data_IF_531347164590
#
_entry.id   IF_531347164590
#
_cell.length_a   1.000
_cell.length_b   1.000
_cell.length_c   1.000
_cell.angle_alpha   90.00
_cell.angle_beta   90.00
_cell.angle_gamma   90.00
#
_symmetry.space_group_name_H-M   'P 1'
#
loop_
_entity.id
_entity.type
_entity.pdbx_description
1 polymer ?
#
# COMPACT_ATOMS: atom_id res chain seq x y z
N UNK A 1 -3.21 19.27 -0.37
CA UNK A 1 -3.34 19.54 -1.77
C UNK A 1 -4.39 17.82 -2.08
N UNK A 2 -5.31 17.73 -2.74
CA UNK A 2 -6.03 16.16 -2.84
C UNK A 2 -4.57 15.96 -3.59
N UNK A 3 -4.77 14.27 -2.72
CA UNK A 3 -3.70 13.47 -3.54
C UNK A 3 -4.17 12.57 -4.99
N UNK A 4 -5.61 13.16 -4.67
CA UNK A 4 -6.52 12.22 -6.39
C UNK A 4 -6.93 13.57 -7.06
N UNK A 5 -7.00 13.48 -8.41
CA UNK A 5 -7.86 14.01 -9.13
C UNK A 5 -9.14 13.74 -8.72
N UNK A 6 -10.56 14.52 -8.53
CA UNK A 6 -11.66 14.22 -7.87
C UNK A 6 -12.49 13.57 -8.98
N UNK A 7 -12.08 14.16 -10.33
CA UNK A 7 -12.92 13.86 -11.44
C UNK A 7 -12.89 12.37 -11.73
N UNK A 8 -11.52 11.95 -11.51
CA UNK A 8 -10.98 10.84 -11.63
C UNK A 8 -11.74 9.72 -10.06
N UNK A 9 -11.70 10.33 -9.56
CA UNK A 9 -12.82 8.91 -8.61
C UNK A 9 -14.11 9.28 -9.07
N UNK A 10 -14.81 10.31 -9.29
CA UNK A 10 -16.22 10.41 -9.80
C UNK A 10 -16.49 9.38 -10.93
N UNK A 11 -15.16 9.70 -12.26
CA UNK A 11 -15.35 8.37 -13.53
C UNK A 11 -15.47 6.82 -12.83
N UNK A 12 -14.55 6.63 -12.09
CA UNK A 12 -14.51 5.42 -11.36
C UNK A 12 -16.15 5.02 -11.26
N UNK A 13 -16.31 5.54 -9.84
CA UNK A 13 -17.91 5.31 -9.53
C UNK A 13 -19.18 5.26 -10.67
N UNK A 14 -18.37 6.07 -11.12
CA UNK A 14 -20.05 6.20 -12.44
C UNK A 14 -19.20 4.49 -13.36
N UNK A 15 -18.46 4.34 -13.56
CA UNK A 15 -17.74 3.03 -14.40
C UNK A 15 -18.12 1.79 -13.77
N UNK A 16 -17.73 1.71 -12.61
CA UNK A 16 -18.84 0.55 -11.46
C UNK A 16 -20.30 0.90 -11.37
N UNK A 17 -20.61 1.83 -11.14
CA UNK A 17 -22.07 2.02 -10.99
C UNK A 17 -22.93 1.48 -12.64
N UNK A 18 -22.77 1.88 -13.26
CA UNK A 18 -22.61 1.06 -14.92
C UNK A 18 -22.36 -0.33 -15.15
N UNK A 19 -21.42 -1.08 -14.47
CA UNK A 19 -21.39 -2.32 -14.42
C UNK A 19 -21.88 -3.37 -13.71
N UNK A 20 -22.15 -2.60 -12.30
CA UNK A 20 -23.22 -2.94 -11.92
C UNK A 20 -24.95 -2.82 -12.11
N UNK A 21 -25.32 -1.91 -12.57
CA UNK A 21 -26.59 -2.07 -13.24
C UNK A 21 -27.16 -3.01 -14.73
N UNK A 22 -25.83 -2.95 -15.30
CA UNK A 22 -25.84 -4.02 -16.18
C UNK A 22 -25.91 -5.11 -15.97
N UNK A 23 -25.04 -5.97 -14.89
CA UNK A 23 -24.86 -7.07 -13.96
C UNK A 23 -25.98 -8.03 -13.70
N UNK A 24 -26.92 -6.82 -13.34
CA UNK A 24 -28.38 -7.58 -12.87
C UNK A 24 -28.18 -8.12 -11.38
N UNK A 25 -27.18 -8.23 -10.64
CA UNK A 25 -27.27 -8.88 -9.33
C UNK A 25 -27.89 -7.85 -8.40
N UNK A 26 -28.08 -8.28 -7.34
CA UNK A 26 -28.64 -7.52 -6.28
C UNK A 26 -28.08 -7.15 -5.23
N UNK A 27 -27.73 -5.83 -4.41
CA UNK A 27 -27.23 -5.49 -3.47
C UNK A 27 -26.31 -6.37 -2.21
N UNK A 28 -27.32 -7.53 -2.18
CA UNK A 28 -27.53 -8.31 -0.92
C UNK A 28 -26.48 -9.77 -1.27
N UNK A 29 -26.53 -9.89 -2.50
CA UNK A 29 -26.03 -11.30 -3.37
C UNK A 29 -24.30 -10.45 -3.07
N UNK A 30 -24.19 -9.32 -3.58
CA UNK A 30 -22.67 -8.66 -3.62
C UNK A 30 -22.24 -8.92 -2.30
N UNK A 31 -22.87 -8.78 -1.12
CA UNK A 31 -22.51 -8.51 0.18
C UNK A 31 -21.94 -10.14 0.26
N UNK A 32 -22.75 -10.83 0.64
CA UNK A 32 -22.92 -12.27 0.39
C UNK A 32 -21.75 -12.87 0.07
N UNK A 33 -21.28 -12.48 -1.09
CA UNK A 33 -20.01 -12.75 -2.16
C UNK A 33 -18.99 -12.46 -0.92
N UNK A 34 -18.91 -10.87 -0.53
CA UNK A 34 -18.10 -10.15 0.28
C UNK A 34 -17.98 -10.55 1.57
N UNK A 35 -18.63 -10.91 2.38
CA UNK A 35 -18.19 -11.81 3.28
C UNK A 35 -18.24 -13.39 2.99
N UNK A 36 -18.86 -14.38 2.57
CA UNK A 36 -17.86 -15.30 2.45
C UNK A 36 -16.39 -15.03 1.40
N UNK A 37 -15.76 -14.14 0.63
CA UNK A 37 -14.62 -13.76 0.27
C UNK A 37 -13.47 -13.79 1.73
N UNK A 38 -14.36 -12.86 2.65
CA UNK A 38 -13.74 -12.28 3.42
C UNK A 38 -13.16 -13.59 4.65
N UNK A 39 -14.81 -14.06 4.54
CA UNK A 39 -14.26 -15.57 5.73
C UNK A 39 -13.70 -16.30 5.02
N UNK A 40 -13.40 -16.55 3.49
CA UNK A 40 -12.10 -17.62 2.66
C UNK A 40 -11.26 -16.78 3.10
N UNK A 41 -10.38 -15.87 2.92
CA UNK A 41 -9.20 -15.12 3.64
C UNK A 41 -8.68 -15.76 4.50
N UNK A 42 -9.71 -16.04 5.74
CA UNK A 42 -9.54 -15.98 7.34
C UNK A 42 -9.13 -17.62 7.41
N UNK A 43 -9.66 -18.19 6.25
CA UNK A 43 -9.75 -19.48 6.32
C UNK A 43 -8.76 -20.55 5.13
N UNK A 44 -8.12 -19.88 4.57
CA UNK A 44 -7.14 -19.87 3.53
C UNK A 44 -8.10 -20.68 2.21
N UNK A 45 -9.38 -21.01 2.24
CA UNK A 45 -10.32 -21.24 0.97
C UNK A 45 -10.31 -20.32 -0.17
N UNK A 46 -9.94 -20.06 -0.78
CA UNK A 46 -10.23 -18.72 -1.87
C UNK A 46 -11.47 -19.08 -2.82
N UNK A 47 -11.94 -17.63 -2.57
CA UNK A 47 -13.58 -18.09 -2.97
C UNK A 47 -13.89 -17.98 -4.92
N UNK A 48 -12.59 -18.35 -5.48
CA UNK A 48 -12.56 -17.94 -6.86
C UNK A 48 -13.04 -18.76 -7.83
N UNK A 49 -14.20 -19.81 -7.08
CA UNK A 49 -14.65 -20.80 -7.95
C UNK A 49 -16.42 -20.41 -7.69
N UNK A 50 -16.34 -19.23 -7.42
CA UNK A 50 -18.04 -19.18 -7.68
C UNK A 50 -18.24 -17.96 -8.64
N UNK A 51 -19.55 -18.06 -9.62
CA UNK A 51 -19.53 -17.44 -10.30
C UNK A 51 -20.35 -15.98 -9.95
N UNK A 52 -20.02 -15.11 -10.24
CA UNK A 52 -20.32 -13.22 -9.75
C UNK A 52 -19.02 -12.95 -8.71
N UNK A 53 -18.11 -13.60 -8.49
CA UNK A 53 -16.85 -13.34 -7.78
C UNK A 53 -16.28 -12.19 -7.95
N UNK A 54 -15.74 -12.26 -8.89
CA UNK A 54 -15.03 -11.50 -9.44
C UNK A 54 -15.99 -9.72 -9.42
N UNK A 55 -17.38 -9.70 -10.21
CA UNK A 55 -18.09 -8.78 -9.49
C UNK A 55 -18.06 -7.93 -8.30
N UNK A 56 -18.45 -9.13 -7.15
CA UNK A 56 -18.37 -8.67 -6.07
C UNK A 56 -16.97 -8.00 -5.49
N UNK A 57 -16.18 -8.49 -6.11
CA UNK A 57 -15.06 -8.14 -6.16
C UNK A 57 -14.25 -6.66 -6.50
N UNK A 58 -15.18 -6.46 -7.98
CA UNK A 58 -14.64 -5.22 -8.31
C UNK A 58 -15.93 -3.91 -7.93
N UNK A 59 -16.59 -4.44 -7.07
CA UNK A 59 -17.69 -3.54 -6.58
C UNK A 59 -17.61 -3.02 -5.28
N UNK A 60 -16.39 -3.69 -4.33
CA UNK A 60 -16.34 -3.81 -3.19
C UNK A 60 -14.91 -3.55 -2.37
N UNK A 61 -13.65 -5.02 -3.31
CA UNK A 61 -12.86 -4.60 -2.70
C UNK A 61 -11.56 -3.48 -3.77
N UNK A 62 -12.30 -3.49 -4.93
CA UNK A 62 -11.64 -2.61 -5.84
C UNK A 62 -11.54 -0.89 -5.50
N UNK A 63 -12.73 0.15 -4.97
CA UNK A 63 -12.64 0.74 -4.26
C UNK A 63 -11.78 0.90 -3.48
N UNK A 64 -11.90 -0.12 -2.18
CA UNK A 64 -11.19 -0.10 -1.07
C UNK A 64 -9.71 -0.48 -1.30
N UNK A 65 -9.21 -1.04 -1.83
CA UNK A 65 -8.17 -1.05 -2.02
C UNK A 65 -7.10 0.49 -3.14
N UNK A 66 -7.87 0.85 -3.87
CA UNK A 66 -7.43 2.06 -4.53
C UNK A 66 -6.60 2.61 -3.85
N UNK A 67 -6.95 3.50 -2.69
CA UNK A 67 -6.37 4.21 -1.45
C UNK A 67 -5.14 3.54 -1.23
N UNK A 68 -5.66 2.63 -0.72
CA UNK A 68 -3.42 1.57 -0.61
C UNK A 68 -2.88 2.25 -1.21
N UNK A 69 -2.38 1.55 -2.37
CA UNK A 69 -1.68 2.07 -3.52
C UNK A 69 -1.53 3.71 -3.85
N UNK A 70 -3.09 4.42 -3.94
CA UNK A 70 -2.51 5.76 -4.06
C UNK A 70 -1.41 6.25 -2.89
N UNK A 71 -1.74 6.05 -1.52
CA UNK A 71 -0.69 6.30 -0.12
C UNK A 71 0.63 6.07 -0.74
N UNK A 72 1.12 5.01 -1.02
CA UNK A 72 2.30 4.24 -1.21
C UNK A 72 2.97 5.08 -2.51
N UNK A 73 2.41 4.97 -3.79
CA UNK A 73 2.60 5.74 -5.06
C UNK A 73 3.08 7.60 -4.30
N UNK A 74 2.00 8.03 -3.67
CA UNK A 74 2.34 9.17 -3.36
C UNK A 74 3.55 9.22 -2.55
N UNK A 75 3.54 8.95 -1.33
CA UNK A 75 5.21 8.57 -0.51
C UNK A 75 6.10 8.08 -1.37
N UNK A 76 6.28 7.03 -2.63
CA UNK A 76 7.42 6.64 -3.67
C UNK A 76 7.65 8.26 -4.45
N UNK A 77 6.35 8.83 -5.14
CA UNK A 77 6.90 9.68 -5.51
C UNK A 77 7.19 10.77 -4.59
N UNK A 78 7.34 11.18 -3.26
CA UNK A 78 7.68 11.97 -2.78
C UNK A 78 9.05 11.92 -2.17
N UNK A 79 9.53 10.46 -2.07
CA UNK A 79 10.28 10.46 -1.73
C UNK A 79 11.76 9.83 -2.71
N UNK A 80 11.10 8.85 -3.90
CA UNK A 80 11.55 8.20 -4.84
C UNK A 80 11.36 9.06 -6.10
N UNK A 81 11.02 9.71 -6.51
CA UNK A 81 10.93 10.49 -7.48
C UNK A 81 11.93 10.32 -9.10
N UNK A 82 12.77 10.34 -9.25
CA UNK A 82 13.39 9.94 -9.84
C UNK A 82 13.48 8.00 -10.07
N UNK A 83 13.70 7.07 -9.06
CA UNK A 83 13.26 5.90 -9.74
C UNK A 83 12.01 5.87 -10.40
N UNK A 84 11.16 6.69 -9.67
CA UNK A 84 9.56 6.24 -10.74
C UNK A 84 9.62 6.65 -11.89
N UNK A 85 9.94 7.77 -11.76
CA UNK A 85 10.75 8.20 -13.38
C UNK A 85 11.23 7.32 -14.48
N UNK A 86 11.96 6.82 -14.32
CA UNK A 86 12.66 5.29 -14.86
C UNK A 86 12.01 4.10 -14.98
N UNK A 87 10.80 3.70 -14.25
CA UNK A 87 10.30 3.02 -14.83
C UNK A 87 9.01 3.51 -15.93
N UNK A 88 9.10 2.21 -16.92
CA UNK A 88 7.79 2.46 -18.38
C UNK A 88 7.22 1.68 -18.56
N UNK A 89 7.32 0.31 -17.31
CA UNK A 89 5.73 -0.31 -17.49
C UNK A 89 5.27 -0.56 -15.85
N UNK A 90 4.11 -0.61 -16.01
CA UNK A 90 3.44 -1.00 -14.58
C UNK A 90 2.89 -2.22 -14.88
N UNK A 91 3.25 -3.48 -13.95
CA UNK A 91 2.88 -4.85 -13.90
C UNK A 91 2.08 -5.40 -12.77
N UNK A 92 0.90 -5.44 -12.52
CA UNK A 92 0.10 -5.67 -11.91
C UNK A 92 0.25 -7.58 -11.99
N UNK A 93 0.66 -7.63 -10.52
CA UNK A 93 0.68 -9.50 -10.49
C UNK A 93 -0.43 -9.77 -9.55
N UNK A 94 -0.95 -10.80 -9.90
CA UNK A 94 -2.43 -11.25 -9.53
C UNK A 94 -3.21 -10.24 -9.45
N UNK A 95 -3.62 -9.57 -10.71
CA UNK A 95 -4.02 -8.75 -10.47
C UNK A 95 -5.66 -8.30 -10.48
N UNK A 96 -6.14 -9.38 -10.06
CA UNK A 96 -7.73 -9.46 -10.00
C UNK A 96 -8.14 -8.44 -11.29
N UNK A 97 -8.95 -7.55 -11.10
CA UNK A 97 -9.43 -6.81 -11.33
C UNK A 97 -9.05 -5.39 -12.04
N UNK A 98 -7.68 -5.32 -11.83
CA UNK A 98 -6.14 -4.56 -11.91
C UNK A 98 -6.62 -3.17 -10.85
N UNK A 99 -6.38 -3.40 -9.78
CA UNK A 99 -6.20 -2.18 -8.80
C UNK A 99 -5.63 -1.53 -8.93
N UNK A 100 -4.39 -1.89 -9.51
CA UNK A 100 -3.14 -1.51 -9.04
C UNK A 100 -2.41 -0.68 -10.65
N UNK A 101 -2.78 -1.30 -11.34
CA UNK A 101 -2.84 -0.25 -12.40
C UNK A 101 -4.18 0.73 -13.08
N UNK A 102 -5.04 0.97 -11.84
CA UNK A 102 -6.14 1.56 -12.26
C UNK A 102 -5.58 2.69 -10.92
N UNK A 103 -5.26 2.26 -10.06
CA UNK A 103 -4.82 3.40 -9.02
C UNK A 103 -3.21 4.40 -9.86
N UNK A 104 -2.65 3.65 -10.58
CA UNK A 104 -1.71 4.26 -11.40
C UNK A 104 -2.01 5.14 -12.17
N UNK A 105 -2.70 5.15 -13.02
CA UNK A 105 -3.65 5.76 -14.04
C UNK A 105 -4.43 7.07 -13.44
N UNK A 106 -5.18 7.02 -12.04
CA UNK A 106 -5.66 7.96 -11.04
C UNK A 106 -4.80 8.65 -11.47
N UNK A 107 -3.27 8.29 -10.68
CA UNK A 107 -2.17 9.44 -10.34
C UNK A 107 -1.73 10.37 -10.93
N UNK A 108 -1.33 9.83 -12.33
CA UNK A 108 -0.38 9.72 -13.22
C UNK A 108 -0.71 9.62 -14.55
N UNK A 109 -0.85 11.02 -15.33
CA UNK A 109 -1.34 11.11 -16.54
C UNK A 109 -0.17 10.78 -17.65
N UNK A 110 1.07 9.69 -17.38
CA UNK A 110 1.51 9.17 -18.37
C UNK A 110 1.66 8.45 -19.00
N UNK A 111 1.85 8.16 -19.60
CA UNK A 111 1.82 6.84 -21.35
C UNK A 111 2.26 5.65 -20.92
N UNK A 112 2.66 5.41 -19.07
CA UNK A 112 3.28 3.95 -19.31
C UNK A 112 2.64 2.97 -19.15
N UNK A 113 3.23 1.73 -20.19
CA UNK A 113 2.49 0.61 -20.46
C UNK A 113 1.90 -0.23 -19.29
N UNK A 114 0.64 -1.05 -19.79
CA UNK A 114 0.43 -1.57 -18.15
C UNK A 114 0.68 -3.07 -18.66
N UNK A 115 0.78 -4.00 -17.67
CA UNK A 115 0.35 -5.30 -17.90
C UNK A 115 -0.54 -5.93 -16.71
N UNK A 116 -1.50 -6.85 -16.89
CA UNK A 116 -2.32 -7.14 -15.72
C UNK A 116 -2.09 -8.90 -15.98
N UNK A 117 -1.52 -9.27 -14.96
CA UNK A 117 -1.08 -11.00 -14.62
C UNK A 117 -2.21 -11.32 -13.85
N UNK A 118 -3.19 -12.42 -14.10
CA UNK A 118 -3.77 -13.44 -13.30
C UNK A 118 -4.36 -14.80 -13.94
N UNK A 119 -4.26 -15.58 -13.50
CA UNK A 119 -4.91 -17.12 -13.69
C UNK A 119 -6.14 -17.13 -14.08
N UNK A 120 -7.34 -16.38 -13.15
CA UNK A 120 -8.75 -16.45 -14.13
C UNK A 120 -8.79 -15.74 -14.76
N UNK A 121 -9.62 -16.00 -15.76
CA UNK A 121 -10.22 -15.37 -17.14
C UNK A 121 -11.18 -13.96 -16.75
N UNK A 122 -12.11 -14.68 -15.95
CA UNK A 122 -13.35 -14.08 -15.55
C UNK A 122 -12.97 -12.88 -15.26
N UNK A 123 -12.36 -12.23 -13.90
CA UNK A 123 -11.22 -11.17 -13.28
C UNK A 123 -10.43 -10.67 -14.59
N UNK A 124 -9.70 -11.72 -15.43
CA UNK A 124 -8.93 -10.62 -16.17
C UNK A 124 -10.34 -9.92 -17.62
N UNK A 125 -11.34 -10.61 -18.12
CA UNK A 125 -12.09 -10.01 -18.87
C UNK A 125 -12.99 -9.15 -18.08
N UNK A 126 -13.31 -9.04 -17.16
CA UNK A 126 -13.77 -7.56 -16.23
C UNK A 126 -12.79 -6.37 -15.71
N UNK A 127 -11.46 -6.66 -15.74
CA UNK A 127 -10.55 -5.84 -15.75
C UNK A 127 -10.09 -5.12 -16.93
N UNK A 128 -10.38 -6.03 -18.29
CA UNK A 128 -10.31 -5.41 -19.18
C UNK A 128 -11.55 -4.42 -20.03
N UNK A 129 -12.53 -4.67 -18.98
CA UNK A 129 -14.04 -3.89 -19.25
C UNK A 129 -13.72 -2.70 -18.32
N UNK A 130 -13.68 -2.61 -17.60
CA UNK A 130 -13.28 -1.48 -16.59
C UNK A 130 -12.60 -0.63 -17.06
N UNK A 131 -10.95 -1.04 -17.36
CA UNK A 131 -10.01 -0.12 -18.40
C UNK A 131 -10.47 0.06 -19.58
N UNK A 132 -11.02 -0.41 -20.36
CA UNK A 132 -11.68 0.24 -21.36
C UNK A 132 -12.78 1.53 -21.27
N UNK A 133 -13.92 1.33 -20.11
CA UNK A 133 -14.52 2.55 -19.78
C UNK A 133 -13.83 3.00 -19.18
N UNK A 134 -13.19 3.24 -18.27
CA UNK A 134 -12.25 4.25 -17.38
C UNK A 134 -11.65 5.07 -18.80
N UNK A 135 -11.43 4.30 -19.63
CA UNK A 135 -10.57 5.45 -20.99
C UNK A 135 -9.07 5.33 -20.71
N UNK A 136 -8.43 3.85 -20.14
CA UNK A 136 -6.87 3.34 -20.67
C UNK A 136 -6.78 2.36 -21.48
N UNK A 137 -6.39 2.58 -22.61
CA UNK A 137 -5.68 1.99 -23.92
C UNK A 137 -5.09 1.05 -23.43
N UNK A 138 -4.32 0.15 -24.56
CA UNK A 138 -3.24 -0.40 -24.54
C UNK A 138 -2.58 -1.05 -23.50
N UNK A 139 -3.58 -1.58 -22.55
CA UNK A 139 -3.31 -2.90 -21.69
C UNK A 139 -3.27 -4.14 -21.91
N UNK A 140 -1.78 -4.31 -21.98
CA UNK A 140 -1.78 -5.88 -21.96
C UNK A 140 -2.08 -6.70 -21.07
N UNK A 141 -3.19 -8.10 -21.30
CA UNK A 141 -3.12 -9.35 -20.59
C UNK A 141 -2.38 -10.34 -20.55
N UNK A 142 -1.99 -11.24 -19.58
CA UNK A 142 -1.46 -11.76 -19.61
C UNK A 142 -2.20 -13.15 -18.48
N UNK A 143 -2.79 -14.18 -19.04
CA UNK A 143 -3.41 -15.08 -18.37
C UNK A 143 -2.11 -16.14 -17.80
N UNK A 144 -2.04 -16.59 -16.79
CA UNK A 144 -1.17 -17.37 -16.36
C UNK A 144 -0.91 -17.23 -14.48
N UNK A 145 -0.50 -18.75 -14.57
CA UNK A 145 -0.39 -18.53 -13.09
C UNK A 145 1.39 -18.18 -12.72
N UNK A 146 1.00 -16.73 -11.82
CA UNK A 146 2.84 -16.22 -12.00
C UNK A 146 3.61 -16.80 -11.29
N UNK A 147 3.05 -18.01 -10.35
CA UNK A 147 4.52 -18.96 -9.52
C UNK A 147 5.01 -19.54 -10.79
N UNK A 148 3.98 -20.15 -12.02
CA UNK A 148 4.78 -20.84 -12.18
C UNK A 148 5.33 -20.25 -14.02
N UNK A 149 5.01 -19.22 -14.13
CA UNK A 149 5.47 -18.55 -15.14
C UNK A 149 6.30 -17.71 -15.13
N UNK A 150 7.46 -17.57 -16.06
CA UNK A 150 8.28 -16.09 -16.73
C UNK A 150 7.35 -14.56 -16.61
N UNK A 151 7.47 -14.02 -15.55
CA UNK A 151 7.36 -12.64 -15.37
C UNK A 151 7.87 -11.72 -15.44
N UNK A 152 9.41 -11.84 -15.79
CA UNK A 152 10.08 -10.61 -15.47
C UNK A 152 9.79 -9.99 -16.79
N UNK A 153 10.03 -8.60 -16.85
CA UNK A 153 10.28 -7.79 -18.43
C UNK A 153 11.85 -7.30 -18.14
N UNK A 154 11.74 -6.97 -19.52
CA UNK A 154 12.93 -6.77 -20.48
C UNK A 154 12.87 -5.03 -20.01
N UNK A 155 11.74 -4.56 -19.65
CA UNK A 155 11.62 -2.93 -19.11
C UNK A 155 12.14 -3.20 -17.97
N UNK A 156 12.22 -1.58 -17.74
CA UNK A 156 12.01 -1.15 -16.21
C UNK A 156 11.07 -1.31 -15.82
N UNK A 157 10.36 -1.99 -14.94
CA UNK A 157 8.98 -1.71 -14.42
C UNK A 157 8.66 -1.95 -13.04
N UNK A 158 7.67 -1.17 -12.67
CA UNK A 158 6.97 -1.44 -11.72
C UNK A 158 6.18 -2.29 -10.75
N UNK A 159 6.38 -3.53 -9.97
CA UNK A 159 5.55 -4.86 -10.15
C UNK A 159 4.75 -4.19 -9.09
N UNK A 160 3.60 -4.69 -8.78
CA UNK A 160 2.41 -4.80 -7.44
C UNK A 160 1.88 -6.53 -7.52
N UNK A 161 2.51 -6.92 -6.34
CA UNK A 161 2.02 -7.76 -5.26
C UNK A 161 0.91 -7.45 -4.42
N UNK A 162 -0.36 -7.66 -4.62
CA UNK A 162 -1.22 -6.93 -4.19
C UNK A 162 -2.65 -7.88 -3.43
N UNK A 163 -2.03 -8.13 -2.23
CA UNK A 163 -2.91 -9.35 -1.44
C UNK A 163 -3.25 -10.50 -2.26
N UNK A 164 -1.88 -11.38 -2.45
CA UNK A 164 -1.93 -12.08 -3.24
C UNK A 164 -0.71 -13.31 -2.71
N UNK A 165 -0.17 -13.03 -2.03
CA UNK A 165 0.71 -13.14 -0.74
C UNK A 165 0.41 -13.78 0.09
N UNK A 166 -0.69 -13.39 0.98
CA UNK A 166 -1.05 -14.35 2.43
C UNK A 166 -2.13 -15.78 1.81
N UNK A 167 -2.81 -15.63 0.30
CA UNK A 167 -3.41 -16.51 -0.60
C UNK A 167 -2.39 -17.79 -0.72
N UNK A 168 -0.99 -17.49 -0.97
CA UNK A 168 0.22 -18.43 -0.88
C UNK A 168 1.27 -18.45 -0.29
N UNK A 169 0.73 -18.92 0.73
CA UNK A 169 1.93 -18.38 2.19
C UNK A 169 2.90 -19.74 2.12
N UNK A 170 2.63 -20.72 1.80
CA UNK A 170 2.98 -22.05 1.31
C UNK A 170 4.03 -22.02 0.57
N UNK A 171 3.58 -20.72 -0.60
CA UNK A 171 4.46 -21.04 -1.57
C UNK A 171 5.91 -19.75 -1.77
N UNK A 172 5.62 -19.30 -0.44
CA UNK A 172 6.56 -17.69 -0.04
C UNK A 172 7.80 -17.39 -0.59
N UNK A 173 8.25 -19.02 -0.47
CA UNK A 173 10.03 -19.00 -1.19
C UNK A 173 10.08 -18.71 -2.26
N UNK A 174 9.42 -20.01 -3.19
CA UNK A 174 9.22 -19.43 -4.77
C UNK A 174 8.60 -18.09 -4.96
N UNK A 175 7.95 -17.16 -4.06
CA UNK A 175 7.76 -15.92 -5.03
C UNK A 175 8.50 -15.21 -4.33
N UNK A 176 9.29 -15.42 -3.46
CA UNK A 176 10.68 -14.92 -2.97
C UNK A 176 12.09 -14.61 -4.62
N UNK A 177 11.48 -16.00 -4.66
CA UNK A 177 13.12 -15.95 -5.94
C UNK A 177 12.59 -14.78 -7.12
N UNK A 178 11.09 -15.61 -7.12
CA UNK A 178 10.96 -14.00 -8.13
C UNK A 178 10.37 -12.75 -8.11
N UNK A 179 10.66 -12.51 -7.28
CA UNK A 179 11.27 -11.03 -6.73
C UNK A 179 12.42 -11.00 -6.94
N UNK A 180 13.32 -11.46 -6.39
CA UNK A 180 14.80 -11.38 -6.48
C UNK A 180 15.32 -11.96 -8.20
N UNK A 181 14.90 -12.63 -8.91
CA UNK A 181 14.83 -11.84 -9.71
C UNK A 181 14.15 -10.61 -11.07
N UNK A 182 12.83 -10.33 -9.92
CA UNK A 182 13.02 -8.71 -10.68
C UNK A 182 13.84 -7.71 -10.65
N UNK A 183 14.37 -8.15 -9.09
CA UNK A 183 15.52 -7.37 -8.28
C UNK A 183 16.86 -7.08 -9.02
N UNK A 184 17.03 -8.38 -9.84
CA UNK A 184 18.43 -8.36 -10.88
C UNK A 184 18.36 -7.29 -11.90
N UNK A 185 17.24 -7.11 -12.04
CA UNK A 185 17.07 -5.94 -12.88
C UNK A 185 16.91 -4.16 -12.89
N UNK A 186 18.15 -3.52 -13.12
CA UNK A 186 18.16 -2.27 -13.02
C UNK A 186 16.66 -2.05 -13.07
N UNK A 187 17.06 -0.43 -11.97
CA UNK A 187 15.51 0.27 -12.02
C UNK A 187 14.08 -0.78 -11.69
N UNK A 188 14.05 -1.69 -11.56
CA UNK A 188 12.87 -2.34 -11.03
C UNK A 188 12.40 -1.91 -9.55
N UNK A 189 11.19 -1.67 -9.66
CA UNK A 189 10.09 -1.01 -8.06
C UNK A 189 9.65 -2.89 -7.98
N UNK A 190 9.24 -3.41 -6.81
CA UNK A 190 8.68 -3.90 -6.36
C UNK A 190 7.35 -3.48 -4.72
N UNK A 191 6.33 -3.39 -5.17
CA UNK A 191 5.42 -2.47 -4.47
C UNK A 191 4.71 -4.27 -3.79
N UNK A 192 4.27 -4.83 -2.59
CA UNK A 192 3.86 -5.64 -1.62
C UNK A 192 2.76 -4.54 -1.07
N UNK A 193 1.40 -5.57 -1.27
CA UNK A 193 0.47 -4.94 -0.26
C UNK A 193 -0.38 -6.03 0.26
N UNK A 194 -0.36 -6.36 1.51
CA UNK A 194 -1.22 -7.57 2.21
C UNK A 194 -2.08 -6.92 3.20
N UNK A 195 -3.46 -7.89 3.24
CA UNK A 195 -4.31 -7.16 4.16
C UNK A 195 -3.80 -7.46 5.80
N UNK A 196 -4.13 -7.21 6.72
CA UNK A 196 -3.81 -7.13 8.40
C UNK A 196 -3.80 -8.74 8.51
N UNK A 197 -3.99 -9.48 8.26
CA UNK A 197 -4.52 -10.69 8.73
C UNK A 197 -2.96 -11.71 9.26
N UNK A 198 -2.98 -12.92 9.55
CA UNK A 198 -1.66 -13.33 10.04
C UNK A 198 -0.86 -13.68 9.30
N UNK A 199 -1.28 -14.52 7.84
CA UNK A 199 -0.83 -14.40 6.52
C UNK A 199 0.33 -13.72 6.39
N UNK A 200 -0.93 -12.09 5.83
CA UNK A 200 -0.24 -10.88 5.16
C UNK A 200 0.90 -10.73 5.79
N UNK A 201 0.63 -10.92 7.31
CA UNK A 201 1.70 -10.19 8.80
C UNK A 201 3.06 -10.82 8.47
N UNK A 202 2.45 -12.53 8.20
CA UNK A 202 4.16 -13.65 8.05
C UNK A 202 4.86 -13.45 6.86
N UNK A 203 3.80 -12.92 5.65
CA UNK A 203 4.46 -12.87 4.70
C UNK A 203 5.37 -11.83 3.82
N UNK A 204 4.64 -10.69 4.60
CA UNK A 204 5.26 -9.26 4.94
C UNK A 204 6.69 -9.26 5.38
N UNK A 205 6.67 -9.72 6.62
CA UNK A 205 7.77 -10.26 7.38
C UNK A 205 8.68 -10.78 6.89
N UNK A 206 8.49 -12.18 6.36
CA UNK A 206 9.63 -13.07 5.69
C UNK A 206 10.27 -12.55 4.55
N UNK A 207 9.53 -11.55 3.45
CA UNK A 207 9.97 -11.04 2.49
C UNK A 207 10.62 -9.44 2.96
N UNK A 208 10.46 -9.02 4.20
CA UNK A 208 11.13 -7.51 4.72
C UNK A 208 12.33 -7.95 5.59
N UNK A 209 12.19 -9.27 5.69
CA UNK A 209 14.11 -9.98 6.50
C UNK A 209 14.66 -10.78 5.31
N UNK A 210 13.85 -10.91 4.25
CA UNK A 210 15.01 -11.57 3.15
C UNK A 210 15.60 -10.72 2.36
N UNK A 211 14.71 -9.32 2.16
CA UNK A 211 15.00 -8.33 1.76
C UNK A 211 15.48 -6.88 1.94
N UNK A 212 15.77 -7.30 2.96
CA UNK A 212 16.13 -5.96 4.30
C UNK A 212 16.95 -4.80 3.46
N UNK A 213 18.20 -5.38 2.68
CA UNK A 213 19.23 -4.40 2.10
C UNK A 213 18.31 -3.40 0.34
N UNK A 214 17.07 -4.13 0.62
CA UNK A 214 16.71 -3.64 -1.42
C UNK A 214 15.40 -2.53 -0.51
N UNK A 215 15.18 -2.65 0.84
CA UNK A 215 13.85 -1.83 1.48
C UNK A 215 14.05 -0.15 1.21
N UNK A 216 13.38 0.15 0.32
CA UNK A 216 12.51 1.56 0.44
C UNK A 216 12.32 1.84 1.17
N UNK A 217 10.86 1.33 1.35
CA UNK A 217 9.78 1.73 2.24
C UNK A 217 8.86 0.27 2.54
N UNK A 218 8.25 0.54 4.05
CA UNK A 218 8.07 2.13 4.82
C UNK A 218 9.34 1.67 5.85
N UNK A 219 10.15 1.28 5.93
CA UNK A 219 11.55 1.37 6.94
C UNK A 219 12.33 1.96 6.52
N UNK A 220 13.02 2.68 6.94
CA UNK A 220 13.66 3.90 6.42
C UNK A 220 15.31 3.09 7.34
N UNK A 221 15.28 1.80 7.60
CA UNK A 221 16.77 1.66 7.56
C UNK A 221 16.78 -0.16 6.74
N UNK A 222 17.88 -0.51 6.47
CA UNK A 222 18.45 -1.75 6.05
C UNK A 222 18.22 -2.74 7.30
N UNK A 223 18.56 -2.82 8.46
CA UNK A 223 18.43 -3.38 9.98
C UNK A 223 17.25 -4.37 10.11
N UNK A 224 17.55 -4.48 11.05
CA UNK A 224 16.29 -5.28 11.62
C UNK A 224 15.27 -4.74 12.08
N UNK A 225 13.94 -5.68 12.05
CA UNK A 225 12.77 -4.43 12.53
C UNK A 225 12.92 -4.34 13.93
N UNK A 226 12.72 -3.18 14.60
CA UNK A 226 12.87 -2.55 16.08
C UNK A 226 11.48 -3.13 16.49
N UNK A 227 10.32 -2.66 16.15
CA UNK A 227 8.94 -3.41 16.26
C UNK A 227 8.92 -4.96 16.89
N UNK A 228 9.82 -5.51 15.71
CA UNK A 228 9.86 -7.11 15.70
C UNK A 228 10.24 -7.53 17.27
N UNK A 229 11.80 -6.83 17.31
CA UNK A 229 12.15 -6.98 18.57
C UNK A 229 11.39 -6.75 20.06
N UNK A 230 10.40 -5.62 19.82
CA UNK A 230 10.23 -4.80 21.30
C UNK A 230 8.22 -5.86 21.47
N UNK A 231 7.59 -5.70 20.32
CA UNK A 231 6.38 -6.02 20.53
C UNK A 231 5.76 -7.40 19.93
N UNK A 232 7.01 -7.95 18.53
CA UNK A 232 6.47 -9.18 18.21
C UNK A 232 5.33 -8.39 17.04
N UNK A 233 5.05 -7.33 16.93
CA UNK A 233 4.33 -6.51 15.80
C UNK A 233 5.15 -6.06 14.51
N UNK A 234 4.13 -5.93 13.56
CA UNK A 234 4.60 -5.18 11.89
C UNK A 234 4.04 -3.95 11.98
N UNK A 235 4.86 -3.29 11.40
CA UNK A 235 3.93 -1.81 11.13
C UNK A 235 3.11 -1.84 10.07
N UNK A 236 1.85 -1.22 10.20
CA UNK A 236 0.54 -1.30 9.22
C UNK A 236 0.08 0.04 9.37
N UNK A 237 -0.67 0.24 8.44
CA UNK A 237 -1.06 1.58 7.85
C UNK A 237 -2.90 1.34 8.16
N UNK A 238 -3.16 2.22 7.96
CA UNK A 238 -4.87 2.88 8.53
C UNK A 238 -5.24 3.73 7.54
N UNK A 239 -6.14 3.24 7.32
CA UNK A 239 -7.14 4.21 5.84
C UNK A 239 -8.57 4.04 5.85
N UNK A 240 -9.29 5.26 5.52
CA UNK A 240 -10.60 5.62 5.13
C UNK A 240 -10.90 4.59 4.30
N UNK A 241 -11.50 3.28 4.02
CA UNK A 241 -12.29 3.22 3.14
C UNK A 241 -13.03 3.73 2.20
N UNK A 242 -12.88 4.02 0.35
CA UNK A 242 -13.61 4.77 -0.23
C UNK A 242 -14.43 3.07 -0.66
N UNK A 243 -16.16 3.76 -1.24
CA UNK A 243 -17.03 2.44 -1.22
C UNK A 243 -17.82 2.62 -2.19
N UNK A 244 -18.28 1.44 -3.12
CA UNK A 244 -19.32 1.93 -3.92
C UNK A 244 -20.67 2.79 -3.46
N UNK A 245 -21.43 3.78 -3.96
CA UNK A 245 -22.15 4.49 -3.55
C UNK A 245 -23.44 3.25 -3.61
N UNK A 246 -23.67 2.18 -4.88
CA UNK A 246 -24.67 1.16 -4.46
C UNK A 246 -24.46 0.35 -3.56
N UNK A 247 -22.99 0.37 -2.77
CA UNK A 247 -23.05 -0.97 -1.76
C UNK A 247 -23.32 0.42 -0.27
N UNK A 248 -23.45 1.03 -0.43
CA UNK A 248 -23.02 1.94 0.70
C UNK A 248 -24.17 2.06 1.69
N UNK A 249 -25.58 1.49 0.63
CA UNK A 249 -26.93 1.23 1.37
C UNK A 249 -26.79 -0.12 2.49
N UNK A 250 -26.00 -0.98 1.80
CA UNK A 250 -25.49 -2.59 2.52
C UNK A 250 -24.78 -2.68 3.46
N UNK A 251 -23.99 -1.91 3.09
CA UNK A 251 -22.48 -1.78 3.79
C UNK A 251 -22.33 -1.16 5.43
N UNK A 252 -22.23 -1.84 6.57
CA UNK A 252 -22.35 -1.18 7.93
C UNK A 252 -20.82 -0.10 7.93
N UNK A 253 -21.29 0.36 9.30
CA UNK A 253 -20.16 1.24 9.15
C UNK A 253 -18.59 0.95 9.66
N UNK A 254 -18.90 -0.28 10.30
CA UNK A 254 -17.69 -1.33 10.93
C UNK A 254 -16.64 -1.33 9.88
N UNK A 255 -17.21 -1.57 8.27
CA UNK A 255 -16.47 -1.51 7.23
C UNK A 255 -15.82 -0.65 6.37
N UNK A 256 -15.57 0.57 7.41
CA UNK A 256 -14.92 2.04 7.05
C UNK A 256 -13.46 2.44 6.99
N UNK A 257 -13.01 1.02 7.69
CA UNK A 257 -11.52 1.21 7.54
C UNK A 257 -10.65 0.10 7.54
N UNK A 258 -9.56 0.52 6.20
CA UNK A 258 -8.87 -0.71 6.00
C UNK A 258 -7.81 -0.55 6.74
N UNK A 259 -7.11 -1.86 6.86
CA UNK A 259 -5.73 -1.73 7.81
C UNK A 259 -4.97 -2.81 7.22
N UNK A 260 -3.74 -2.46 6.63
CA UNK A 260 -2.79 -3.40 5.38
C UNK A 260 -1.23 -3.25 5.57
N UNK A 261 -0.23 -3.85 5.59
CA UNK A 261 1.00 -4.18 5.39
C UNK A 261 1.35 -3.71 3.96
N UNK A 262 2.24 -2.88 4.22
CA UNK A 262 3.10 -3.14 2.85
C UNK A 262 4.40 -2.97 2.58
N UNK A 263 5.56 -3.44 1.28
CA UNK A 263 6.87 -3.24 1.18
C UNK A 263 7.21 -2.63 0.25
N UNK A 264 7.98 -1.72 0.29
CA UNK A 264 8.46 -1.85 -1.59
C UNK A 264 9.99 -1.48 -1.51
N UNK A 265 10.37 -1.98 -2.58
CA UNK A 265 11.99 -2.79 -3.10
C UNK A 265 12.39 -2.33 -3.96
N UNK A 266 13.48 -1.93 -4.31
CA UNK A 266 14.55 -2.02 -5.02
C UNK A 266 15.58 -2.74 -5.16
N UNK A 267 16.58 -2.87 -6.11
CA UNK A 267 18.22 -3.17 -6.48
C UNK A 267 19.04 -2.09 -5.92
N UNK A 268 18.44 -0.99 -5.81
CA UNK A 268 19.32 0.52 -5.50
C UNK A 268 19.67 0.54 -4.01
N UNK A 269 20.85 0.69 -3.47
CA UNK A 269 21.03 0.65 -1.90
C UNK A 269 20.70 2.52 -1.67
N UNK A 270 20.30 2.60 -0.58
CA UNK A 270 19.61 3.67 -0.28
C UNK A 270 20.75 3.73 0.96
N UNK A 271 21.10 5.20 0.56
CA UNK A 271 22.03 5.76 1.86
C UNK A 271 20.78 5.88 2.82
N UNK A 272 21.22 5.52 4.42
CA UNK A 272 20.80 5.66 5.58
C UNK A 272 20.87 7.44 5.54
N UNK A 273 19.76 7.74 6.25
CA UNK A 273 19.52 9.33 6.95
C UNK A 273 19.64 9.12 8.51
N UNK A 274 20.40 9.48 9.64
CA UNK A 274 20.69 9.17 10.34
C UNK A 274 18.99 10.12 11.36
N UNK A 275 18.84 11.19 10.77
CA UNK A 275 17.42 11.90 11.43
C UNK A 275 16.50 11.67 10.50
N UNK A 276 16.17 10.46 9.94
CA UNK A 276 15.04 10.86 9.60
C UNK A 276 14.26 9.62 10.37
N UNK A 277 13.03 9.65 10.72
CA UNK A 277 12.30 9.18 11.49
C UNK A 277 11.03 8.75 11.11
N UNK A 278 9.94 7.48 11.22
CA UNK A 278 8.76 7.07 10.86
C UNK A 278 8.27 7.20 12.18
N UNK A 279 6.79 7.93 11.75
CA UNK A 279 5.98 7.95 13.18
C UNK A 279 5.02 6.94 13.05
N UNK A 280 5.19 6.06 14.42
CA UNK A 280 4.16 4.98 14.55
C UNK A 280 2.82 5.20 14.98
N UNK A 281 2.71 6.34 16.16
CA UNK A 281 1.03 6.98 16.58
C UNK A 281 1.22 8.41 16.46
N UNK A 282 -0.34 8.30 16.81
CA UNK A 282 -0.38 9.71 17.06
C UNK A 282 0.02 10.69 18.00
N UNK A 283 0.38 11.77 17.92
CA UNK A 283 1.43 12.41 18.75
C UNK A 283 0.52 12.57 20.24
N UNK A 284 0.64 12.23 21.35
CA UNK A 284 0.21 12.26 22.30
C UNK A 284 0.45 13.53 23.46
N UNK A 285 -0.52 14.06 23.53
CA UNK A 285 -0.34 15.22 24.22
C UNK A 285 0.18 15.50 25.65
N UNK A 286 0.81 15.73 26.43
CA UNK A 286 1.64 16.03 27.65
C UNK A 286 1.04 17.34 28.28
N UNK A 287 1.28 17.40 29.88
CA UNK A 287 1.70 19.09 30.56
C UNK A 287 3.05 19.65 29.67
N UNK A 288 4.15 19.00 29.48
CA UNK A 288 5.37 19.96 28.91
C UNK A 288 4.78 20.51 27.16
N UNK A 289 4.07 19.56 26.54
CA UNK A 289 3.84 19.03 25.16
C UNK A 289 3.46 17.91 24.70
N UNK A 290 4.64 17.43 23.70
CA UNK A 290 4.02 16.47 23.36
C UNK A 290 5.22 14.76 23.13
N UNK A 291 4.76 13.85 23.44
CA UNK A 291 4.99 12.51 22.72
C UNK A 291 4.99 11.73 21.70
N UNK A 292 6.00 11.49 20.77
CA UNK A 292 5.84 11.34 19.43
C UNK A 292 6.53 10.17 19.48
N UNK A 293 5.67 8.98 19.14
CA UNK A 293 6.39 7.72 19.30
C UNK A 293 7.24 7.61 17.45
N UNK A 294 7.83 6.94 17.78
CA UNK A 294 8.87 6.91 16.56
C UNK A 294 9.76 5.55 15.99
N UNK A 295 9.86 5.35 14.84
CA UNK A 295 11.00 3.94 14.38
C UNK A 295 11.87 4.97 13.45
N UNK A 296 13.37 4.79 14.02
CA UNK A 296 14.03 4.99 13.32
C UNK A 296 15.03 3.26 13.27
N UNK A 297 16.31 3.80 11.93
CA UNK A 297 16.74 3.02 11.89
C UNK A 297 17.87 1.79 12.97
N UNK A 298 17.46 2.28 14.35
CA UNK A 298 18.40 1.87 15.46
C UNK A 298 16.84 1.38 16.86
N UNK A 299 15.88 1.89 16.63
CA UNK A 299 14.96 1.74 17.83
C UNK A 299 13.80 2.20 17.79
N UNK A 300 13.00 2.12 18.48
CA UNK A 300 11.52 2.89 18.89
C UNK A 300 12.01 3.59 19.45
N UNK A 301 11.40 4.97 19.75
CA UNK A 301 11.84 5.83 20.87
C UNK A 301 10.70 6.80 20.57
N UNK A 302 10.25 7.19 22.28
CA UNK A 302 9.46 8.21 22.02
C UNK A 302 10.32 9.72 21.85
N UNK A 303 9.73 10.57 21.19
CA UNK A 303 10.41 12.27 20.89
C UNK A 303 9.50 12.77 21.70
N UNK A 304 10.25 13.59 22.59
CA UNK A 304 9.77 14.29 23.87
C UNK A 304 9.73 16.27 23.34
N UNK A 305 8.48 16.41 23.26
CA UNK A 305 8.96 17.84 22.29
C UNK A 305 7.96 18.88 23.26
N UNK A 306 8.97 19.49 24.10
CA UNK A 306 8.31 20.96 25.01
C UNK A 306 7.49 22.11 23.90
N UNK A 307 6.29 22.15 23.96
CA UNK A 307 6.09 23.54 23.00
C UNK A 307 5.25 24.31 24.36
N UNK A 308 5.75 25.68 23.71
CA UNK A 308 5.01 26.89 24.51
C UNK A 308 4.04 27.49 23.81
N UNK A 309 3.47 27.71 22.71
CA UNK A 309 2.85 28.61 22.05
C UNK A 309 1.93 27.81 20.86
N UNK A 310 0.47 28.28 20.88
CA UNK A 310 -0.13 27.60 19.83
C UNK A 310 0.11 27.27 18.17
N UNK A 311 1.14 27.71 17.55
CA UNK A 311 1.36 27.81 16.72
C UNK A 311 2.65 26.24 16.50
N UNK A 312 3.25 26.08 17.40
CA UNK A 312 3.94 24.74 17.87
C UNK A 312 3.40 23.41 18.02
N UNK A 313 2.04 23.47 19.11
CA UNK A 313 1.04 22.81 18.66
C UNK A 313 0.42 22.47 17.79
N UNK A 314 0.16 23.37 16.91
CA UNK A 314 -0.56 22.96 15.39
C UNK A 314 0.57 22.40 14.71
N UNK A 315 1.45 22.64 14.50
CA UNK A 315 2.57 21.97 13.90
C UNK A 315 3.05 20.54 14.52
N UNK A 316 2.80 20.27 15.38
CA UNK A 316 2.98 19.01 16.68
C UNK A 316 1.68 17.87 15.54
N UNK A 317 0.35 18.47 15.99
CA UNK A 317 -1.28 18.24 15.68
C UNK A 317 -1.43 17.85 14.51
N UNK A 318 -0.28 17.91 13.29
CA UNK A 318 -0.76 18.09 12.07
C UNK A 318 0.05 16.96 11.88
N UNK A 319 0.95 15.74 12.31
CA UNK A 319 1.47 14.77 12.19
C UNK A 319 0.56 13.39 12.62
N UNK A 320 0.90 12.80 11.93
CA UNK A 320 -0.24 11.53 11.67
C UNK A 320 0.80 9.96 11.69
N UNK A 321 0.19 8.76 11.73
CA UNK A 321 0.98 7.52 11.80
C UNK A 321 1.00 7.57 10.34
N UNK A 322 2.32 6.90 10.26
CA UNK A 322 3.27 6.64 9.19
C UNK A 322 3.82 7.83 8.46
N UNK A 323 3.74 9.30 9.04
CA UNK A 323 4.18 10.04 8.65
C UNK A 323 5.39 9.69 8.49
N UNK A 324 6.84 10.48 7.46
CA UNK A 324 8.42 10.19 7.95
C UNK A 324 8.61 11.83 7.94
N UNK A 325 9.22 11.96 9.24
CA UNK A 325 9.61 13.09 9.08
C UNK A 325 11.31 13.44 9.53
N UNK A 326 11.89 14.72 8.68
CA UNK A 326 13.09 14.78 9.50
C UNK A 326 13.48 15.35 10.34
N UNK A 327 13.74 14.65 11.52
CA UNK A 327 14.02 15.46 12.99
C UNK A 327 15.38 15.55 13.25
N UNK A 328 16.02 17.17 13.25
CA UNK A 328 17.18 17.64 13.92
C UNK A 328 17.09 18.13 14.84
N UNK A 329 17.46 18.01 16.09
CA UNK A 329 17.65 18.79 17.25
C UNK A 329 19.11 19.33 17.85
N UNK A 330 19.83 19.37 16.45
CA UNK A 330 21.36 20.33 16.76
C UNK A 330 22.02 20.03 17.33
N UNK A 331 22.14 18.57 17.88
CA UNK A 331 23.39 17.74 18.28
C UNK A 331 22.62 17.27 19.75
N UNK A 332 21.39 17.32 19.81
CA UNK A 332 20.84 16.60 21.76
C UNK A 332 19.89 15.43 21.03
N UNK A 333 20.42 13.85 21.41
CA UNK A 333 20.21 12.94 21.35
C UNK A 333 18.59 13.15 21.75
N UNK A 334 17.38 12.29 20.90
CA UNK A 334 16.45 12.15 21.72
C UNK A 334 16.74 11.39 23.23
N UNK A 335 16.63 12.09 24.03
CA UNK A 335 16.79 11.73 25.68
C UNK A 335 14.98 11.70 25.89
N UNK A 336 15.40 11.24 27.30
CA UNK A 336 14.30 11.19 28.76
C UNK A 336 14.01 12.34 28.61
N UNK A 337 14.52 13.72 28.42
CA UNK A 337 13.96 14.67 28.65
C UNK A 337 13.45 15.39 27.58
N UNK A 338 12.75 16.29 27.64
CA UNK A 338 11.61 16.95 27.04
C UNK A 338 12.24 18.12 26.29
N UNK A 339 12.61 17.93 25.00
CA UNK A 339 13.28 18.80 24.07
C UNK A 339 12.64 19.80 24.04
N UNK A 340 12.76 21.03 23.88
CA UNK A 340 12.26 22.95 23.58
C UNK A 340 12.11 22.79 21.89
N UNK A 341 11.30 23.13 21.36
CA UNK A 341 10.56 22.64 19.81
C UNK A 341 11.08 23.87 18.93
N UNK A 342 11.73 25.23 20.06
CA UNK A 342 12.54 26.36 19.73
C UNK A 342 13.93 25.41 18.95
N UNK A 343 14.74 24.19 19.41
CA UNK A 343 15.68 23.59 19.36
C UNK A 343 15.90 22.92 18.36
N UNK A 344 14.47 21.93 17.83
CA UNK A 344 14.22 21.17 16.53
C UNK A 344 13.82 21.62 15.78
N UNK A 345 13.88 21.05 14.58
CA UNK A 345 13.96 21.22 13.11
C UNK A 345 13.06 19.85 12.50
N UNK A 346 11.79 20.07 12.74
CA UNK A 346 11.00 19.12 12.12
C UNK A 346 10.10 19.42 10.61
N UNK A 347 10.96 18.66 10.07
CA UNK A 347 10.35 18.73 8.09
C UNK A 347 9.37 17.15 8.19
N UNK A 348 8.43 17.35 7.40
CA UNK A 348 7.48 16.58 6.99
C UNK A 348 7.89 16.12 6.00
N UNK A 349 8.08 14.91 5.37
CA UNK A 349 9.06 14.10 3.68
C UNK A 349 7.84 13.90 3.55
N UNK A 350 6.68 13.04 3.62
CA UNK A 350 5.60 12.22 3.61
C UNK A 350 4.79 12.31 4.44
#
# INVERSE_FOLDING_TARGET
MSIIDSNKVIKLREVLDEIFRESGVQPREIMKMVEYGSDGYNRLSTPYNRDGFEMSYALYFLPEHIPKVLIILNELRSRFNERLLRVVEIVDVGCGVGTSGIAYKMMFADHKAICLIDRDAGFLNLAKDIFRRFGIDGVRISRCDYINADIVSERPSLYFFANTLSENIDRLDRISSIIESILKRQNNLVVIIEPLNKNGGEAVLRLRNRFAKNILMPCISAGDCALMRSDNRVCHYNIRQEISRSLEVVVSSTHRMAKFYYLVLSNDLVESQDNLYRILEYPVKRPYGFDIRVCNQKAITDLKIKTSNSLEKRTINQLSPNDVILFDSSGETPSSRPIDFSRINIQKIS
#
